data_IF_928275334787
#
_entry.id   IF_928275334787
#
_cell.length_a   1.000
_cell.length_b   1.000
_cell.length_c   1.000
_cell.angle_alpha   90.00
_cell.angle_beta   90.00
_cell.angle_gamma   90.00
#
_symmetry.space_group_name_H-M   'P 1'
#
loop_
_entity.id
_entity.type
_entity.pdbx_description
1 polymer ?
#
# COMPACT_ATOMS: atom_id res chain seq x y z
N UNK A 1 8.06 11.13 -26.75
CA UNK A 1 9.36 11.08 -26.76
C UNK A 1 10.12 9.96 -27.08
N UNK A 2 9.80 8.98 -26.31
CA UNK A 2 9.99 6.99 -26.54
C UNK A 2 10.29 6.45 -27.47
N UNK A 3 8.93 6.93 -28.35
CA UNK A 3 8.70 6.02 -29.66
C UNK A 3 10.04 6.76 -30.68
N UNK A 4 10.29 8.01 -30.52
CA UNK A 4 11.15 9.32 -31.18
C UNK A 4 12.27 8.79 -31.24
N UNK A 5 12.95 8.09 -30.03
CA UNK A 5 14.11 7.92 -29.62
C UNK A 5 14.63 6.39 -29.94
N UNK A 6 13.53 5.56 -29.33
CA UNK A 6 13.72 4.02 -29.83
C UNK A 6 13.89 3.10 -30.73
N UNK A 7 12.29 4.46 -32.15
CA UNK A 7 12.53 3.70 -32.82
C UNK A 7 13.72 3.70 -34.17
N UNK A 8 14.53 4.70 -34.05
CA UNK A 8 15.62 5.19 -34.88
C UNK A 8 17.04 4.08 -34.33
N UNK A 9 16.86 4.39 -32.86
CA UNK A 9 17.88 3.31 -32.25
C UNK A 9 18.04 2.16 -32.59
N UNK A 10 17.31 1.63 -32.47
CA UNK A 10 16.91 0.19 -32.78
C UNK A 10 17.16 -0.16 -34.62
N UNK A 11 16.61 0.84 -35.47
CA UNK A 11 16.98 0.56 -36.49
C UNK A 11 18.25 0.92 -37.14
N UNK A 12 19.38 1.79 -35.96
CA UNK A 12 20.70 2.24 -36.26
C UNK A 12 21.28 0.78 -35.85
N UNK A 13 21.09 -0.18 -34.71
CA UNK A 13 21.87 -1.15 -33.81
C UNK A 13 21.18 -2.25 -34.89
N UNK A 14 20.38 -2.24 -35.60
CA UNK A 14 19.95 -3.82 -37.23
C UNK A 14 20.55 -3.44 -38.29
N UNK A 15 21.10 -1.69 -38.44
CA UNK A 15 21.98 -1.33 -39.87
C UNK A 15 23.48 -1.42 -39.63
N UNK A 16 23.48 -1.44 -38.36
CA UNK A 16 25.03 -1.27 -37.82
C UNK A 16 25.87 -2.78 -37.57
N UNK A 17 24.99 -3.28 -36.62
CA UNK A 17 25.69 -4.62 -35.82
C UNK A 17 25.25 -5.70 -37.00
N UNK A 18 26.11 -6.72 -36.99
CA UNK A 18 25.54 -8.06 -37.81
C UNK A 18 24.84 -8.77 -35.90
N UNK A 19 24.20 -9.36 -36.93
CA UNK A 19 23.15 -10.30 -35.92
C UNK A 19 23.65 -11.48 -35.08
N UNK A 20 24.93 -11.99 -34.90
CA UNK A 20 25.84 -12.59 -34.02
C UNK A 20 26.19 -11.82 -33.06
N UNK A 21 26.35 -10.44 -32.94
CA UNK A 21 26.55 -9.91 -32.22
C UNK A 21 25.61 -8.52 -31.40
N UNK A 22 24.35 -9.27 -31.98
CA UNK A 22 23.41 -8.48 -31.52
C UNK A 22 22.48 -9.30 -30.39
N UNK A 23 22.62 -11.05 -30.91
CA UNK A 23 22.05 -12.23 -30.16
C UNK A 23 22.93 -12.60 -28.62
N UNK A 24 24.36 -11.53 -28.64
CA UNK A 24 25.60 -12.26 -28.06
C UNK A 24 26.14 -11.21 -27.21
N UNK A 25 25.72 -9.61 -26.92
CA UNK A 25 26.03 -8.84 -26.40
C UNK A 25 25.04 -8.16 -25.53
N UNK A 26 25.14 -8.24 -24.20
CA UNK A 26 24.63 -7.68 -22.61
C UNK A 26 24.73 -5.78 -22.97
N UNK A 27 25.81 -5.53 -23.68
CA UNK A 27 25.37 -3.80 -23.63
C UNK A 27 25.82 -3.34 -25.32
N UNK A 28 24.99 -3.96 -25.88
CA UNK A 28 24.69 -3.44 -27.01
C UNK A 28 24.60 -2.22 -27.77
N UNK A 29 24.62 -0.46 -26.95
CA UNK A 29 24.63 0.75 -26.94
C UNK A 29 25.93 1.17 -26.97
N UNK A 30 26.71 0.41 -26.36
CA UNK A 30 28.45 0.64 -25.98
C UNK A 30 28.83 -0.04 -27.34
N UNK A 31 28.41 -0.80 -27.95
CA UNK A 31 29.12 -1.41 -29.03
C UNK A 31 28.77 -0.65 -30.21
N UNK A 32 27.51 -0.27 -30.59
CA UNK A 32 26.61 0.05 -31.70
C UNK A 32 27.77 1.59 -31.56
N UNK A 33 27.83 2.49 -30.48
CA UNK A 33 28.84 3.79 -30.14
C UNK A 33 30.37 3.77 -30.27
N UNK A 34 30.93 2.43 -30.56
CA UNK A 34 32.36 1.97 -30.83
C UNK A 34 31.97 1.76 -32.37
N UNK A 35 31.23 1.55 -32.68
CA UNK A 35 31.39 0.87 -34.46
C UNK A 35 30.94 2.47 -34.88
N UNK A 36 29.90 3.18 -34.33
CA UNK A 36 29.34 4.51 -35.17
C UNK A 36 30.44 5.36 -34.89
N UNK A 37 31.05 5.55 -34.38
CA UNK A 37 31.77 6.59 -33.56
C UNK A 37 33.05 6.77 -33.02
N UNK A 38 33.66 5.18 -32.49
CA UNK A 38 34.73 4.91 -32.42
C UNK A 38 34.56 4.77 -31.15
N UNK A 39 36.06 4.44 -30.35
CA UNK A 39 36.27 4.88 -28.56
C UNK A 39 35.75 5.73 -28.04
N UNK A 40 36.55 7.27 -28.43
CA UNK A 40 35.29 7.96 -27.47
C UNK A 40 34.28 8.19 -27.04
N UNK A 41 33.16 7.74 -28.24
CA UNK A 41 31.83 7.69 -28.18
C UNK A 41 31.51 6.60 -26.99
N UNK A 42 32.01 5.36 -26.89
CA UNK A 42 32.29 4.73 -25.95
C UNK A 42 32.27 5.06 -24.66
N UNK A 43 33.02 5.75 -24.59
CA UNK A 43 33.54 6.24 -23.21
C UNK A 43 32.51 6.82 -22.68
N UNK A 44 31.81 8.09 -23.32
CA UNK A 44 30.50 9.00 -22.89
C UNK A 44 29.30 7.93 -22.78
N UNK A 45 28.90 7.07 -23.58
CA UNK A 45 27.80 6.28 -23.49
C UNK A 45 27.94 5.48 -21.90
N UNK A 46 29.10 5.06 -21.58
CA UNK A 46 29.25 3.99 -20.68
C UNK A 46 29.26 4.92 -19.63
N UNK A 47 29.47 6.40 -19.28
CA UNK A 47 29.31 6.90 -18.26
C UNK A 47 27.96 8.05 -18.20
N UNK A 48 27.30 7.50 -19.10
CA UNK A 48 25.79 8.26 -19.30
C UNK A 48 24.55 7.37 -18.72
N UNK A 49 25.60 5.83 -19.29
CA UNK A 49 24.75 4.78 -18.85
C UNK A 49 25.10 4.79 -17.12
N UNK A 50 26.10 4.56 -16.49
CA UNK A 50 26.20 4.52 -14.97
C UNK A 50 25.24 5.77 -14.32
N UNK A 51 25.35 7.01 -15.11
CA UNK A 51 24.50 8.08 -14.09
C UNK A 51 22.76 7.60 -14.17
N UNK A 52 22.38 7.15 -15.23
CA UNK A 52 20.92 6.93 -15.48
C UNK A 52 20.45 5.57 -14.61
N UNK A 53 21.61 4.45 -14.52
CA UNK A 53 21.64 3.27 -13.36
C UNK A 53 21.30 3.87 -12.29
N UNK A 54 22.09 4.92 -12.01
CA UNK A 54 22.73 5.36 -10.27
C UNK A 54 21.19 6.51 -10.06
N UNK A 55 20.59 7.01 -11.12
CA UNK A 55 19.57 7.72 -10.70
C UNK A 55 18.64 6.90 -10.77
N UNK A 56 18.54 6.01 -11.29
CA UNK A 56 16.86 4.26 -11.02
C UNK A 56 17.42 3.80 -10.10
N UNK A 57 18.78 3.63 -9.50
CA UNK A 57 18.84 2.89 -8.22
C UNK A 57 17.89 3.74 -7.00
N UNK A 58 18.66 5.19 -6.88
CA UNK A 58 18.27 5.85 -5.78
C UNK A 58 16.58 6.19 -5.83
N UNK A 59 15.96 6.05 -7.15
CA UNK A 59 14.36 6.05 -7.12
C UNK A 59 13.86 4.90 -6.82
N UNK A 60 14.32 3.83 -6.61
CA UNK A 60 13.92 2.43 -6.28
C UNK A 60 14.30 2.68 -4.79
N UNK A 61 15.20 2.75 -4.19
CA UNK A 61 15.12 2.62 -2.84
C UNK A 61 14.67 4.11 -2.15
N UNK A 62 14.41 4.90 -2.82
CA UNK A 62 13.42 6.20 -2.18
C UNK A 62 12.01 5.47 -1.93
N UNK A 63 11.56 5.04 -3.17
CA UNK A 63 9.92 4.74 -3.33
C UNK A 63 9.84 3.54 -2.10
N UNK A 64 10.88 2.40 -2.51
CA UNK A 64 10.85 1.58 -1.24
C UNK A 64 10.23 1.95 0.34
N UNK A 65 11.51 2.65 0.67
CA UNK A 65 11.09 3.24 1.92
C UNK A 65 10.36 4.14 2.15
N UNK A 66 9.55 5.04 0.96
CA UNK A 66 7.86 5.84 1.48
C UNK A 66 7.13 4.71 1.78
N UNK A 67 6.96 3.27 0.87
CA UNK A 67 6.24 2.37 0.53
C UNK A 67 6.24 1.63 2.59
N UNK A 68 7.46 2.23 2.80
CA UNK A 68 7.34 1.00 4.13
C UNK A 68 6.91 1.81 5.12
N UNK A 69 7.24 2.98 5.25
CA UNK A 69 6.55 4.37 5.79
C UNK A 69 5.42 4.36 5.42
N UNK A 70 4.81 4.03 4.31
CA UNK A 70 3.19 4.00 4.37
C UNK A 70 2.53 3.29 5.04
N UNK A 71 3.11 1.52 4.98
CA UNK A 71 2.61 1.15 5.70
C UNK A 71 2.44 0.77 7.18
N UNK A 72 3.88 1.18 8.01
CA UNK A 72 3.87 1.46 8.95
C UNK A 72 2.78 2.77 9.68
N UNK A 73 2.56 3.83 9.06
CA UNK A 73 1.30 4.51 9.13
C UNK A 73 -0.10 4.68 8.82
N UNK A 74 0.47 2.90 8.13
CA UNK A 74 -1.41 2.64 7.90
C UNK A 74 -1.74 1.23 9.29
N UNK A 75 -0.29 1.00 10.01
CA UNK A 75 -0.16 -0.05 11.15
C UNK A 75 -0.20 -1.33 11.26
N UNK A 76 -0.04 -1.46 9.46
CA UNK A 76 0.27 -3.03 8.78
C UNK A 76 1.87 -3.39 9.17
N UNK A 77 2.80 -2.28 9.15
CA UNK A 77 3.83 -2.68 9.78
C UNK A 77 4.45 -1.80 11.18
N UNK A 78 5.21 -2.91 12.09
CA UNK A 78 5.48 -1.97 13.25
C UNK A 78 6.07 -0.22 13.74
N UNK A 79 5.23 0.33 14.32
CA UNK A 79 6.04 1.58 14.53
C UNK A 79 7.43 1.64 14.38
N UNK A 80 8.01 0.75 14.73
CA UNK A 80 9.13 0.43 14.60
C UNK A 80 10.04 1.08 13.75
N UNK A 81 9.33 0.95 12.46
CA UNK A 81 9.81 1.28 11.52
C UNK A 81 10.35 2.92 10.97
N UNK A 82 9.45 3.91 11.61
CA UNK A 82 9.23 4.77 11.67
C UNK A 82 10.16 5.92 12.31
N UNK A 83 11.12 5.09 13.48
CA UNK A 83 11.96 5.99 14.20
C UNK A 83 13.02 6.87 13.32
N UNK A 84 12.86 7.98 13.83
CA UNK A 84 13.48 9.06 12.94
C UNK A 84 15.31 8.85 13.65
N UNK A 85 16.17 9.04 12.57
CA UNK A 85 17.40 9.72 12.74
C UNK A 85 17.71 10.48 14.04
N UNK A 86 18.39 10.86 14.71
CA UNK A 86 18.31 12.29 15.68
C UNK A 86 19.28 13.35 14.50
N UNK A 87 19.82 13.12 13.68
CA UNK A 87 20.62 14.17 13.16
C UNK A 87 20.22 14.70 11.53
N UNK A 88 19.24 13.64 10.76
CA UNK A 88 19.02 13.71 9.74
C UNK A 88 17.07 13.85 9.47
N UNK A 89 16.66 13.03 10.75
CA UNK A 89 15.04 13.37 10.54
C UNK A 89 14.58 12.06 9.65
N UNK A 90 15.78 11.61 8.91
CA UNK A 90 14.98 10.42 7.64
C UNK A 90 15.04 8.87 8.88
N UNK A 91 14.14 8.42 8.14
CA UNK A 91 14.10 7.08 8.83
C UNK A 91 15.41 5.87 8.34
N UNK A 92 15.97 5.70 9.38
CA UNK A 92 17.44 4.10 8.60
C UNK A 92 16.63 2.74 8.43
N UNK A 93 15.71 2.61 9.10
CA UNK A 93 15.25 0.77 9.51
C UNK A 93 14.67 0.93 7.76
N UNK A 94 13.53 1.84 7.11
CA UNK A 94 13.27 1.07 5.52
C UNK A 94 14.39 1.21 4.86
N UNK A 95 15.96 1.80 4.96
CA UNK A 95 17.11 1.48 3.75
C UNK A 95 17.85 0.47 4.11
N UNK A 96 17.94 0.49 5.53
CA UNK A 96 18.11 -0.66 5.47
C UNK A 96 17.97 -2.70 5.27
N UNK A 97 16.36 -2.14 5.38
CA UNK A 97 15.59 -3.18 4.76
C UNK A 97 15.18 -3.39 3.78
N UNK A 98 15.48 -2.18 2.70
CA UNK A 98 15.43 -2.30 1.47
C UNK A 98 16.99 -2.99 0.66
N UNK A 99 17.61 -2.37 1.47
CA UNK A 99 19.11 -3.05 1.05
C UNK A 99 19.04 -4.63 1.23
N UNK A 100 19.01 -4.99 2.33
CA UNK A 100 19.20 -5.97 3.04
C UNK A 100 17.89 -7.25 2.41
N UNK A 101 16.51 -6.57 1.53
CA UNK A 101 16.06 -7.58 0.44
C UNK A 101 16.84 -8.03 -0.54
N UNK A 102 17.08 -6.75 -1.25
CA UNK A 102 17.80 -6.36 -2.64
C UNK A 102 18.67 -7.59 -2.72
N UNK A 103 19.93 -7.07 -1.54
CA UNK A 103 20.96 -8.41 -1.55
C UNK A 103 20.57 -9.88 -1.34
N UNK A 104 19.55 -10.12 -0.48
CA UNK A 104 18.66 -11.10 -0.46
C UNK A 104 18.31 -12.03 -1.65
N UNK A 105 17.47 -11.40 -2.58
CA UNK A 105 17.24 -11.32 -3.68
C UNK A 105 18.46 -11.97 -4.51
N UNK A 106 19.44 -10.93 -4.86
CA UNK A 106 20.58 -11.23 -5.61
C UNK A 106 21.34 -12.62 -5.10
N UNK A 107 21.18 -12.74 -4.14
CA UNK A 107 22.47 -13.94 -3.60
C UNK A 107 21.27 -15.46 -3.85
N UNK A 108 20.19 -15.52 -3.73
CA UNK A 108 19.07 -16.32 -4.08
C UNK A 108 19.08 -16.28 -5.67
N UNK A 109 19.40 -15.51 -6.42
CA UNK A 109 19.33 -15.68 -8.26
C UNK A 109 20.82 -16.30 -8.08
N UNK A 110 21.52 -16.65 -7.18
CA UNK A 110 22.92 -17.59 -7.66
C UNK A 110 23.75 -16.32 -8.54
N UNK A 111 23.69 -14.66 -8.33
CA UNK A 111 24.31 -13.76 -9.03
C UNK A 111 24.07 -13.80 -10.38
N UNK A 112 23.46 -14.07 -11.22
CA UNK A 112 22.81 -14.38 -12.60
C UNK A 112 22.30 -13.03 -12.75
N UNK A 113 22.63 -12.03 -13.70
CA UNK A 113 21.64 -11.08 -14.07
C UNK A 113 20.36 -11.88 -14.78
N UNK A 114 20.27 -12.74 -15.64
CA UNK A 114 19.24 -13.11 -16.58
C UNK A 114 18.35 -13.79 -15.89
N UNK A 115 18.71 -14.25 -14.10
CA UNK A 115 17.18 -14.86 -13.53
C UNK A 115 16.78 -13.63 -12.81
N UNK A 116 17.63 -12.21 -12.53
CA UNK A 116 16.89 -11.30 -11.65
C UNK A 116 16.46 -10.99 -13.02
N UNK A 117 16.42 -10.54 -14.17
CA UNK A 117 16.12 -9.03 -14.74
C UNK A 117 14.59 -10.43 -15.13
N UNK A 118 14.29 -12.16 -15.12
CA UNK A 118 13.67 -12.37 -15.63
C UNK A 118 12.30 -12.59 -14.25
N UNK A 119 13.09 -12.66 -13.10
CA UNK A 119 12.03 -11.79 -11.87
C UNK A 119 11.59 -11.12 -11.42
N UNK A 120 12.35 -10.08 -12.20
CA UNK A 120 11.58 -8.62 -11.96
C UNK A 120 10.72 -8.30 -13.17
N UNK A 121 10.95 -9.15 -14.52
CA UNK A 121 9.25 -9.07 -15.25
C UNK A 121 8.25 -9.79 -14.94
N UNK A 122 8.81 -10.96 -14.10
CA UNK A 122 7.29 -11.69 -13.71
C UNK A 122 6.64 -10.21 -12.40
N UNK A 123 7.44 -9.71 -11.72
CA UNK A 123 7.25 -9.07 -10.55
C UNK A 123 6.70 -7.84 -11.20
N UNK A 124 6.79 -7.68 -12.19
CA UNK A 124 6.09 -6.23 -12.31
C UNK A 124 4.58 -6.74 -13.23
N UNK A 125 5.03 -7.66 -14.36
CA UNK A 125 3.41 -8.14 -14.85
C UNK A 125 2.41 -8.80 -13.45
N UNK A 126 2.80 -9.15 -12.62
CA UNK A 126 2.31 -9.55 -11.34
C UNK A 126 1.45 -8.07 -10.95
N UNK A 127 1.99 -7.37 -10.47
CA UNK A 127 1.58 -6.07 -9.93
C UNK A 127 0.69 -5.27 -11.43
N UNK A 128 1.17 -5.64 -12.01
CA UNK A 128 -0.06 -4.76 -13.44
C UNK A 128 -0.75 -5.71 -13.60
N UNK A 129 -1.15 -7.13 -13.51
CA UNK A 129 -2.60 -7.84 -13.03
C UNK A 129 -3.23 -7.40 -11.79
N UNK A 130 -2.83 -7.19 -10.63
CA UNK A 130 -3.53 -7.20 -9.45
C UNK A 130 -3.62 -5.66 -9.36
N UNK A 131 -3.00 -4.48 -10.58
CA UNK A 131 -4.16 -3.19 -10.26
C UNK A 131 -5.46 -3.28 -11.45
N UNK A 132 -5.32 -3.98 -12.46
CA UNK A 132 -6.27 -4.11 -13.13
C UNK A 132 -7.49 -5.02 -12.75
N UNK A 133 -7.13 -6.04 -11.50
CA UNK A 133 -8.02 -6.77 -10.76
C UNK A 133 -8.71 -5.51 -10.23
N UNK A 134 -7.96 -4.39 -9.79
CA UNK A 134 -8.28 -3.62 -8.16
C UNK A 134 -9.44 -2.36 -9.27
N UNK A 135 -8.76 -2.55 -10.14
CA UNK A 135 -10.15 -1.50 -10.58
C UNK A 135 -11.41 -2.27 -11.21
N UNK A 136 -11.10 -3.85 -11.30
CA UNK A 136 -12.59 -4.10 -12.12
C UNK A 136 -12.87 -4.39 -10.65
N UNK A 137 -12.56 -4.51 -9.42
CA UNK A 137 -13.28 -4.97 -8.09
C UNK A 137 -14.12 -3.51 -7.67
N UNK A 138 -13.09 -2.27 -7.88
CA UNK A 138 -13.89 -1.24 -7.29
C UNK A 138 -14.35 -0.66 -8.18
N UNK A 139 -15.03 -0.94 -9.26
CA UNK A 139 -16.11 -0.83 -10.18
C UNK A 139 -17.17 -1.40 -9.64
N UNK A 140 -17.28 -2.61 -9.00
CA UNK A 140 -18.40 -3.36 -8.57
C UNK A 140 -18.92 -3.00 -6.87
N UNK A 141 -17.56 -2.70 -6.05
CA UNK A 141 -17.85 -2.76 -4.61
C UNK A 141 -17.88 -0.99 -4.37
N UNK A 142 -17.63 -0.16 -5.00
CA UNK A 142 -17.73 1.12 -5.08
C UNK A 142 -18.16 2.10 -6.10
N UNK A 143 -19.28 1.57 -6.92
CA UNK A 143 -19.65 2.24 -7.99
C UNK A 143 -20.04 4.14 -7.58
N UNK A 144 -20.09 4.32 -6.75
CA UNK A 144 -20.43 5.53 -6.28
C UNK A 144 -19.34 7.10 -5.94
N UNK A 145 -18.15 6.13 -6.17
CA UNK A 145 -17.12 7.26 -5.91
C UNK A 145 -16.87 7.79 -7.51
N UNK A 146 -16.50 9.18 -6.94
CA UNK A 146 -16.01 10.72 -7.72
C UNK A 146 -14.78 10.09 -8.89
N UNK A 147 -15.23 9.83 -9.60
CA UNK A 147 -13.81 9.28 -10.87
C UNK A 147 -14.19 10.52 -11.55
N UNK A 148 -13.16 11.05 -12.32
CA UNK A 148 -12.99 12.11 -13.13
C UNK A 148 -12.28 11.59 -14.77
N UNK A 149 -11.77 10.25 -14.65
CA UNK A 149 -12.06 9.35 -16.08
C UNK A 149 -12.59 8.43 -15.90
N UNK A 150 -13.89 7.69 -16.75
CA UNK A 150 -14.38 6.96 -16.97
C UNK A 150 -13.90 5.67 -17.91
N UNK A 151 -13.54 4.51 -17.23
CA UNK A 151 -12.86 3.53 -18.29
C UNK A 151 -13.90 2.61 -18.49
N UNK A 152 -13.83 2.02 -19.80
CA UNK A 152 -14.93 1.05 -19.82
C UNK A 152 -14.58 -0.60 -19.10
N UNK A 153 -15.65 -1.19 -19.11
CA UNK A 153 -15.54 -2.31 -18.13
C UNK A 153 -14.70 -3.41 -19.12
N UNK A 154 -14.97 -3.60 -20.36
CA UNK A 154 -14.14 -3.95 -21.17
C UNK A 154 -12.74 -3.85 -21.45
N UNK A 155 -12.14 -2.63 -21.39
CA UNK A 155 -10.83 -2.08 -21.48
C UNK A 155 -10.22 -2.80 -19.66
N UNK A 156 -10.66 -2.94 -18.98
CA UNK A 156 -10.38 -3.59 -17.74
C UNK A 156 -9.96 -5.37 -17.60
N UNK A 157 -11.21 -5.95 -18.54
CA UNK A 157 -11.20 -7.10 -18.67
C UNK A 157 -10.16 -7.43 -19.94
N UNK A 158 -10.08 -6.95 -20.69
CA UNK A 158 -8.84 -6.70 -21.89
C UNK A 158 -7.40 -6.99 -21.24
N UNK A 159 -7.50 -6.09 -20.55
CA UNK A 159 -5.99 -5.72 -19.87
C UNK A 159 -6.00 -7.00 -18.88
N UNK A 160 -6.54 -7.53 -18.34
CA UNK A 160 -6.67 -8.39 -17.40
C UNK A 160 -6.24 -9.93 -18.22
N UNK A 161 -7.25 -10.21 -19.19
CA UNK A 161 -6.40 -11.11 -20.30
C UNK A 161 -4.93 -11.19 -21.03
N UNK A 162 -4.82 -10.25 -21.64
CA UNK A 162 -3.36 -9.39 -21.94
C UNK A 162 -2.04 -10.02 -20.49
N UNK A 163 -2.70 -9.51 -19.56
CA UNK A 163 -1.41 -9.62 -18.28
C UNK A 163 -1.18 -10.77 -18.14
N UNK A 164 -2.44 -11.81 -17.91
CA UNK A 164 -2.45 -13.29 -17.51
C UNK A 164 -1.77 -13.88 -19.16
N UNK A 165 -1.85 -13.49 -20.18
CA UNK A 165 -1.27 -13.90 -21.32
C UNK A 165 0.26 -14.08 -21.45
N UNK A 166 0.84 -12.88 -21.10
CA UNK A 166 2.19 -12.23 -20.62
C UNK A 166 2.35 -13.24 -19.11
N UNK A 167 2.04 -13.42 -18.50
CA UNK A 167 2.61 -14.40 -17.82
C UNK A 167 2.13 -15.16 -17.67
N UNK A 168 1.98 -15.83 -18.85
CA UNK A 168 1.92 -17.55 -19.38
C UNK A 168 2.92 -17.88 -19.64
N UNK A 169 3.49 -16.79 -20.63
CA UNK A 169 4.38 -16.57 -21.69
C UNK A 169 5.70 -16.61 -20.71
N UNK A 170 5.49 -16.26 -19.89
CA UNK A 170 7.12 -15.62 -18.76
C UNK A 170 6.95 -17.13 -17.90
N UNK A 171 5.76 -18.25 -17.50
CA UNK A 171 6.44 -19.07 -16.88
C UNK A 171 6.45 -20.42 -18.36
N UNK A 172 6.36 -20.32 -19.13
CA UNK A 172 6.81 -21.10 -20.09
C UNK A 172 8.30 -21.19 -20.44
N UNK A 173 8.43 -19.73 -20.46
CA UNK A 173 10.10 -19.56 -20.38
C UNK A 173 11.37 -19.96 -20.02
N UNK A 174 10.80 -19.64 -18.54
CA UNK A 174 11.72 -20.64 -17.43
C UNK A 174 10.82 -20.65 -15.96
N UNK A 175 10.69 -21.87 -16.01
CA UNK A 175 9.72 -22.17 -14.90
C UNK A 175 10.47 -22.77 -13.78
N UNK A 176 12.15 -22.37 -13.06
CA UNK A 176 12.49 -22.39 -12.14
C UNK A 176 12.55 -21.29 -11.36
N UNK A 177 13.01 -19.98 -12.43
CA UNK A 177 12.54 -18.74 -12.75
C UNK A 177 11.77 -17.98 -11.60
N UNK A 178 10.92 -18.49 -12.16
CA UNK A 178 9.15 -18.32 -11.69
C UNK A 178 9.04 -18.61 -9.89
N UNK A 179 9.49 -19.80 -10.16
CA UNK A 179 9.61 -20.61 -8.01
C UNK A 179 9.79 -19.63 -7.07
N UNK A 180 11.69 -19.02 -7.40
CA UNK A 180 12.13 -18.48 -6.78
C UNK A 180 10.74 -17.24 -6.74
N UNK A 181 10.66 -15.93 -7.42
CA UNK A 181 9.99 -14.95 -7.90
C UNK A 181 8.74 -15.11 -6.61
N UNK A 182 7.85 -16.34 -6.66
CA UNK A 182 6.74 -16.86 -6.10
C UNK A 182 7.18 -17.01 -4.76
N UNK A 183 8.04 -17.58 -4.14
CA UNK A 183 8.84 -18.00 -3.30
C UNK A 183 9.13 -16.65 -2.69
N UNK A 184 9.70 -15.86 -3.20
CA UNK A 184 10.09 -14.62 -2.61
C UNK A 184 8.80 -13.78 -2.31
N UNK A 185 7.78 -13.58 -3.12
CA UNK A 185 6.68 -12.69 -3.01
C UNK A 185 5.81 -13.12 -1.97
N UNK A 186 5.75 -14.62 -2.03
CA UNK A 186 5.00 -15.42 -0.25
C UNK A 186 5.30 -15.34 0.31
N UNK A 187 6.98 -15.13 0.77
CA UNK A 187 7.66 -14.52 2.03
C UNK A 187 7.80 -12.95 2.73
N UNK A 188 7.13 -12.36 1.42
CA UNK A 188 7.19 -11.11 1.68
C UNK A 188 5.84 -10.57 2.21
N UNK A 189 4.73 -11.60 1.55
CA UNK A 189 3.40 -11.47 1.54
C UNK A 189 2.99 -11.72 2.99
N UNK A 190 3.55 -12.84 3.63
CA UNK A 190 3.67 -13.94 4.79
C UNK A 190 4.44 -12.60 6.00
N UNK A 191 5.28 -12.11 5.64
CA UNK A 191 5.94 -10.56 6.39
C UNK A 191 5.14 -9.76 6.97
N UNK A 192 4.21 -9.15 5.92
CA UNK A 192 3.32 -7.94 5.90
C UNK A 192 1.87 -8.45 6.64
N UNK A 193 1.55 -10.05 6.19
CA UNK A 193 -0.03 -10.17 6.66
C UNK A 193 0.33 -10.99 7.97
N UNK A 194 1.67 -11.44 8.40
CA UNK A 194 2.16 -11.58 10.25
C UNK A 194 1.68 -10.30 10.78
N UNK A 195 2.27 -9.25 10.55
CA UNK A 195 2.39 -8.00 11.33
C UNK A 195 0.59 -7.65 11.69
N UNK A 196 -0.28 -7.43 10.09
CA UNK A 196 -1.49 -6.85 10.08
C UNK A 196 -2.32 -8.10 11.07
N UNK A 197 -2.79 -9.36 11.07
CA UNK A 197 -3.30 -10.45 12.24
C UNK A 197 -2.65 -10.56 13.18
N UNK A 198 -1.80 -9.81 13.58
CA UNK A 198 -1.37 -9.94 15.64
C UNK A 198 -2.33 -9.73 16.44
N UNK A 199 -3.15 -9.05 16.25
CA UNK A 199 -4.42 -8.92 17.22
C UNK A 199 -5.35 -10.19 17.14
N UNK A 200 -5.47 -10.79 15.50
CA UNK A 200 -6.23 -12.14 15.82
C UNK A 200 -5.28 -13.15 16.14
N UNK A 201 -3.34 -13.30 15.96
CA UNK A 201 -2.91 -14.03 16.86
C UNK A 201 -2.52 -13.96 17.95
N UNK A 202 -2.77 -12.91 18.41
CA UNK A 202 -2.50 -12.35 20.14
C UNK A 202 -3.66 -12.89 20.75
N UNK A 203 -4.74 -12.89 20.10
CA UNK A 203 -6.14 -14.05 20.75
C UNK A 203 -6.15 -15.24 20.64
N UNK A 204 -5.38 -15.72 19.54
CA UNK A 204 -5.17 -17.05 18.80
C UNK A 204 -3.70 -17.77 20.03
N UNK A 205 -2.82 -16.55 20.24
CA UNK A 205 -1.80 -16.97 21.03
C UNK A 205 -2.36 -16.97 22.30
N UNK A 206 -3.09 -15.73 23.05
CA UNK A 206 -3.60 -16.08 24.49
C UNK A 206 -4.89 -16.73 24.73
N UNK A 207 -5.39 -17.45 23.21
CA UNK A 207 -6.65 -18.51 23.98
C UNK A 207 -5.16 -19.57 24.02
N UNK A 208 -4.22 -20.24 22.95
CA UNK A 208 -3.42 -21.36 23.02
C UNK A 208 -2.65 -21.14 24.34
N UNK A 209 -1.89 -20.00 25.11
CA UNK A 209 -1.93 -19.95 26.50
C UNK A 209 -2.92 -20.51 27.46
N UNK A 210 -3.78 -20.13 27.42
CA UNK A 210 -5.15 -20.33 27.96
C UNK A 210 -5.10 -22.17 28.45
N UNK A 211 -5.10 -22.66 27.16
CA UNK A 211 -4.87 -23.94 26.99
C UNK A 211 -3.86 -25.02 27.75
N UNK A 212 -2.85 -24.12 27.45
CA UNK A 212 -1.21 -24.60 28.08
C UNK A 212 -0.98 -23.96 29.62
N UNK A 213 -1.16 -25.05 30.51
CA UNK A 213 -1.51 -24.58 31.96
C UNK A 213 0.49 -23.97 32.30
N UNK A 214 1.51 -24.21 31.51
CA UNK A 214 2.48 -24.58 31.95
C UNK A 214 3.42 -23.27 31.36
N UNK A 215 2.74 -22.68 30.64
CA UNK A 215 3.21 -21.31 30.08
C UNK A 215 2.64 -20.01 31.24
N UNK A 216 1.75 -20.26 32.02
CA UNK A 216 0.74 -19.13 33.02
C UNK A 216 2.11 -18.26 33.96
N UNK A 217 3.07 -19.75 34.43
CA UNK A 217 4.29 -19.46 35.33
C UNK A 217 5.28 -18.00 35.00
N UNK A 218 5.07 -17.71 33.54
CA UNK A 218 5.77 -16.48 33.22
C UNK A 218 4.96 -15.40 33.00
N UNK A 219 5.22 -14.48 33.87
CA UNK A 219 4.31 -13.30 33.66
C UNK A 219 3.70 -12.93 32.01
N UNK A 220 3.79 -13.18 31.01
CA UNK A 220 3.78 -12.99 29.96
C UNK A 220 2.53 -13.14 29.64
N UNK A 221 1.40 -13.26 30.39
CA UNK A 221 -0.28 -13.12 30.23
C UNK A 221 -0.55 -11.27 30.60
N UNK A 222 0.23 -11.08 31.78
CA UNK A 222 -0.01 -9.43 31.96
C UNK A 222 0.67 -8.24 30.85
N UNK A 223 2.03 -9.19 30.32
CA UNK A 223 2.81 -8.64 29.35
C UNK A 223 1.79 -8.56 27.86
N UNK A 224 1.13 -9.60 27.24
CA UNK A 224 0.45 -9.56 26.56
C UNK A 224 -0.93 -8.74 26.37
N UNK A 225 -1.06 -8.86 27.92
CA UNK A 225 -2.64 -8.00 28.32
C UNK A 225 -2.73 -6.84 27.91
N UNK A 226 -1.10 -5.75 28.47
CA UNK A 226 -0.74 -4.64 29.08
C UNK A 226 -0.55 -4.12 27.37
N UNK A 227 -0.01 -5.16 26.39
CA UNK A 227 0.52 -4.83 25.22
C UNK A 227 -1.17 -4.56 24.42
N UNK A 228 -2.01 -5.18 24.27
CA UNK A 228 -3.72 -5.28 23.67
C UNK A 228 -4.13 -4.03 24.43
N UNK A 229 -4.04 -3.74 25.70
CA UNK A 229 -4.42 -2.68 26.58
C UNK A 229 -4.13 -1.41 25.37
N UNK A 230 -2.09 -1.77 25.13
CA UNK A 230 -2.07 0.02 24.50
C UNK A 230 -2.45 0.24 23.06
N UNK A 231 -2.42 -0.94 22.51
CA UNK A 231 -3.24 -1.28 21.44
C UNK A 231 -4.62 -0.71 21.31
N UNK A 232 -5.81 -1.11 21.66
CA UNK A 232 -7.22 -0.92 22.91
C UNK A 232 -7.34 0.76 22.38
N UNK A 233 -6.85 1.73 22.83
CA UNK A 233 -6.61 2.80 23.90
C UNK A 233 -7.03 3.88 22.80
N UNK A 234 -6.60 3.60 20.98
CA UNK A 234 -6.71 4.49 20.49
C UNK A 234 -8.15 4.80 19.57
N UNK A 235 -8.72 6.05 19.87
CA UNK A 235 -9.68 6.19 19.35
C UNK A 235 -10.12 6.52 18.14
N UNK A 236 -11.33 5.37 17.19
CA UNK A 236 -11.51 5.51 15.81
C UNK A 236 -12.76 6.85 15.50
N UNK A 237 -11.87 7.79 14.88
CA UNK A 237 -13.10 8.53 14.05
C UNK A 237 -14.27 8.59 12.97
N UNK A 238 -15.36 8.45 13.24
CA UNK A 238 -16.35 8.39 12.16
C UNK A 238 -16.86 9.40 12.03
N UNK A 239 -16.83 9.96 10.43
CA UNK A 239 -17.58 11.23 10.18
C UNK A 239 -19.04 11.14 9.20
N UNK A 240 -19.80 11.61 9.66
CA UNK A 240 -21.57 10.74 9.55
C UNK A 240 -21.72 12.61 9.04
N UNK A 241 -22.41 12.62 7.75
CA UNK A 241 -23.21 13.63 7.14
C UNK A 241 -24.53 13.53 7.38
N UNK A 242 -25.25 12.50 7.23
CA UNK A 242 -26.92 12.33 7.84
C UNK A 242 -26.97 11.54 8.86
N UNK A 243 -28.01 11.50 9.29
CA UNK A 243 -28.30 11.03 10.82
C UNK A 243 -29.22 9.79 11.01
N UNK A 244 -29.29 8.69 9.44
CA UNK A 244 -30.04 8.23 9.40
C UNK A 244 -28.98 6.60 10.29
N UNK A 245 -30.28 6.45 11.32
CA UNK A 245 -29.21 5.42 12.18
C UNK A 245 -28.62 3.55 11.89
N UNK A 246 -29.37 3.50 10.75
CA UNK A 246 -28.88 2.10 9.94
C UNK A 246 -27.44 2.46 9.26
N UNK A 247 -27.27 3.72 8.93
CA UNK A 247 -25.89 3.61 8.21
C UNK A 247 -25.29 4.18 9.22
N UNK A 248 -25.29 4.34 10.79
CA UNK A 248 -24.35 4.45 11.80
C UNK A 248 -23.72 2.78 12.23
N UNK A 249 -25.45 2.33 12.37
CA UNK A 249 -25.53 0.72 12.73
C UNK A 249 -24.75 -0.13 12.07
N UNK A 250 -24.76 0.24 10.86
CA UNK A 250 -23.53 -0.37 9.59
C UNK A 250 -22.27 -0.37 9.66
N UNK A 251 -22.02 1.35 10.07
CA UNK A 251 -20.11 1.73 10.23
C UNK A 251 -19.93 1.37 11.98
N UNK A 252 -21.06 1.22 12.41
CA UNK A 252 -20.12 1.03 14.08
C UNK A 252 -20.03 -1.09 13.64
N UNK A 253 -20.56 -1.68 13.15
CA UNK A 253 -20.82 -2.63 12.90
C UNK A 253 -19.25 -3.33 11.85
N UNK A 254 -18.79 -2.64 11.01
CA UNK A 254 -17.95 -2.75 10.13
C UNK A 254 -16.56 -2.33 10.92
N UNK A 255 -16.76 -1.06 11.56
CA UNK A 255 -15.50 -0.56 12.23
C UNK A 255 -15.33 -1.87 14.10
N UNK A 256 -16.25 -2.26 14.37
CA UNK A 256 -16.00 -3.63 15.43
C UNK A 256 -15.76 -4.55 14.72
N UNK A 257 -15.61 -5.02 13.48
CA UNK A 257 -15.54 -6.42 13.16
C UNK A 257 -14.02 -6.09 12.25
N UNK A 258 -13.44 -5.18 11.78
CA UNK A 258 -12.56 -4.91 11.41
C UNK A 258 -11.17 -4.17 12.16
N UNK A 259 -11.74 -3.43 13.19
CA UNK A 259 -10.93 -2.56 13.76
C UNK A 259 -11.04 -3.07 15.07
N UNK A 260 -9.77 -2.57 16.17
CA UNK A 260 -9.59 -2.69 17.63
C UNK A 260 -9.83 -1.72 18.56
N UNK A 261 -10.82 -0.73 18.09
CA UNK A 261 -10.77 0.53 18.93
C UNK A 261 -12.02 0.12 20.23
N UNK A 262 -11.39 0.53 21.29
CA UNK A 262 -12.60 0.57 22.18
C UNK A 262 -13.51 1.99 22.99
N UNK A 263 -12.78 2.42 21.75
CA UNK A 263 -13.48 4.21 21.79
C UNK A 263 -14.27 4.65 20.16
N UNK A 264 -15.39 4.80 19.55
CA UNK A 264 -15.31 5.25 18.56
C UNK A 264 -15.96 7.19 18.74
N UNK A 265 -15.49 7.80 17.88
CA UNK A 265 -15.82 9.49 17.63
C UNK A 265 -16.71 9.40 16.61
N UNK A 266 -17.95 9.81 16.92
CA UNK A 266 -18.59 10.31 15.56
C UNK A 266 -18.40 11.68 15.56
N UNK A 267 -18.28 12.21 14.36
CA UNK A 267 -17.96 13.51 14.22
C UNK A 267 -18.83 13.95 12.98
N UNK A 268 -19.23 14.90 13.28
CA UNK A 268 -20.55 15.72 12.67
C UNK A 268 -20.11 17.04 12.18
N UNK A 269 -19.83 17.20 10.74
CA UNK A 269 -19.75 18.58 10.71
C UNK A 269 -20.61 19.66 10.05
N UNK A 270 -20.99 20.81 10.74
CA UNK A 270 -22.44 21.27 10.31
C UNK A 270 -22.43 22.76 10.22
N UNK A 271 -22.53 23.46 9.30
CA UNK A 271 -22.48 24.63 8.87
C UNK A 271 -23.52 25.62 9.95
N UNK A 272 -24.59 25.56 9.99
CA UNK A 272 -26.19 26.03 10.52
C UNK A 272 -26.25 25.07 11.84
N UNK A 273 -27.07 25.67 12.65
CA UNK A 273 -27.36 24.93 14.10
C UNK A 273 -28.58 24.12 13.97
N UNK A 274 -28.35 22.90 13.00
CA UNK A 274 -29.37 21.61 12.80
C UNK A 274 -29.59 21.11 14.78
N UNK A 275 -30.81 20.80 14.95
CA UNK A 275 -31.77 20.56 16.26
C UNK A 275 -30.52 19.27 17.01
N UNK A 276 -29.73 19.48 17.88
CA UNK A 276 -28.77 18.89 18.67
C UNK A 276 -29.30 17.69 19.25
N UNK A 277 -30.48 17.64 19.63
CA UNK A 277 -31.03 17.03 20.59
C UNK A 277 -31.51 15.76 19.92
N UNK A 278 -31.97 15.57 18.14
CA UNK A 278 -32.11 14.24 18.10
C UNK A 278 -30.77 13.24 17.42
N UNK A 279 -29.67 13.54 17.29
CA UNK A 279 -28.39 12.93 17.28
C UNK A 279 -28.26 12.94 18.45
N UNK A 280 -28.27 13.15 19.51
CA UNK A 280 -27.78 12.66 20.56
C UNK A 280 -28.75 11.50 21.54
N UNK A 281 -30.11 11.28 20.81
CA UNK A 281 -30.47 10.61 21.37
C UNK A 281 -30.59 9.31 20.40
N UNK A 282 -30.20 9.23 19.40
CA UNK A 282 -29.33 8.26 18.75
C UNK A 282 -28.44 7.50 18.88
N UNK A 283 -27.62 8.84 19.11
CA UNK A 283 -26.41 7.83 20.17
C UNK A 283 -26.19 7.16 20.78
N UNK A 284 -27.25 7.58 22.11
CA UNK A 284 -27.42 7.13 23.16
C UNK A 284 -27.69 5.73 22.90
N UNK A 285 -28.71 5.70 21.78
CA UNK A 285 -29.40 4.16 21.94
C UNK A 285 -28.57 3.43 20.93
N UNK A 286 -27.60 4.03 20.58
CA UNK A 286 -26.35 3.24 19.90
C UNK A 286 -25.67 2.79 20.89
N UNK A 287 -25.09 3.65 21.76
CA UNK A 287 -24.32 3.27 22.70
C UNK A 287 -24.98 1.78 23.76
N UNK A 288 -26.07 1.76 23.92
CA UNK A 288 -27.19 0.60 24.44
C UNK A 288 -27.03 -0.65 23.47
N UNK A 289 -26.91 -0.23 22.11
CA UNK A 289 -27.01 -1.47 21.11
C UNK A 289 -25.45 -2.18 21.17
N UNK A 290 -24.17 -1.50 21.70
CA UNK A 290 -22.82 -1.61 21.06
C UNK A 290 -22.52 -1.52 22.29
N UNK A 291 -22.98 -2.52 23.72
CA UNK A 291 -21.83 -2.17 24.80
C UNK A 291 -20.19 -2.35 24.97
N UNK A 292 -19.78 -3.23 23.84
CA UNK A 292 -18.31 -3.12 23.98
C UNK A 292 -17.48 -2.19 23.23
N UNK A 293 -18.31 -0.71 22.74
CA UNK A 293 -17.45 0.18 22.24
C UNK A 293 -17.93 1.70 22.86
N UNK A 294 -17.10 2.00 23.17
CA UNK A 294 -17.40 3.34 24.23
C UNK A 294 -17.23 4.48 22.96
N UNK A 295 -19.17 5.58 22.54
CA UNK A 295 -19.65 5.61 21.36
C UNK A 295 -19.58 7.06 22.12
N UNK A 296 -18.44 8.44 21.57
CA UNK A 296 -18.59 9.87 21.60
C UNK A 296 -19.19 10.46 20.51
N UNK A 297 -20.23 11.74 21.08
CA UNK A 297 -20.23 12.31 19.69
C UNK A 297 -19.51 13.88 19.86
N UNK A 298 -18.98 14.31 18.52
CA UNK A 298 -18.44 15.72 18.53
C UNK A 298 -18.70 16.34 17.66
N UNK A 299 -19.35 17.39 17.98
CA UNK A 299 -19.82 18.75 16.71
C UNK A 299 -18.43 19.68 15.65
N UNK A 300 -18.49 19.72 14.88
CA UNK A 300 -17.39 20.66 14.33
C UNK A 300 -18.38 21.64 13.65
N UNK A 301 -17.65 22.67 13.69
CA UNK A 301 -18.08 23.83 13.05
C UNK A 301 -17.56 24.14 11.51
N UNK A 302 -18.08 23.89 10.67
CA UNK A 302 -17.80 24.34 8.78
C UNK A 302 -18.53 23.15 8.06
N UNK A 303 -17.61 23.48 6.75
CA UNK A 303 -18.09 22.68 6.16
C UNK A 303 -16.74 21.26 5.81
N UNK A 304 -17.87 19.60 5.71
CA UNK A 304 -16.59 18.67 5.81
C UNK A 304 -15.69 18.90 4.59
N UNK A 305 -14.24 18.79 4.67
CA UNK A 305 -13.29 19.12 4.00
C UNK A 305 -11.85 18.66 4.38
N UNK A 306 -10.80 17.79 3.65
CA UNK A 306 -9.77 17.62 3.65
C UNK A 306 -8.89 18.25 4.86
N UNK A 307 -8.90 19.41 4.58
CA UNK A 307 -8.36 20.32 6.10
C UNK A 307 -8.89 20.74 6.83
N UNK A 308 -10.57 20.30 6.85
CA UNK A 308 -11.04 19.99 8.76
C UNK A 308 -10.56 18.58 9.03
N UNK A 309 -10.74 17.58 7.97
CA UNK A 309 -9.79 16.61 8.52
C UNK A 309 -8.33 16.27 9.18
N UNK A 310 -7.39 17.05 8.33
CA UNK A 310 -5.90 17.28 8.97
C UNK A 310 -6.37 17.46 10.60
N UNK A 311 -6.96 19.03 10.31
CA UNK A 311 -7.26 20.15 11.98
C UNK A 311 -7.91 19.00 12.73
N UNK A 312 -8.88 17.99 12.36
CA UNK A 312 -9.59 17.62 13.83
C UNK A 312 -7.98 16.12 14.16
N UNK A 313 -7.73 15.57 13.16
CA UNK A 313 -6.28 14.65 13.31
C UNK A 313 -5.66 14.75 14.49
N UNK A 314 -4.70 16.13 14.62
CA UNK A 314 -4.19 16.82 15.20
C UNK A 314 -4.86 17.22 16.38
N UNK A 315 -6.40 17.90 16.80
CA UNK A 315 -6.77 18.06 17.32
C UNK A 315 -7.08 16.82 18.47
N UNK A 316 -7.53 15.70 18.09
CA UNK A 316 -7.79 14.83 18.31
C UNK A 316 -6.59 13.73 18.73
N UNK A 317 -5.41 13.66 17.96
CA UNK A 317 -4.25 13.37 18.17
C UNK A 317 -4.44 11.40 17.66
N UNK A 318 -5.18 11.81 16.42
CA UNK A 318 -5.53 10.57 16.08
C UNK A 318 -4.98 10.25 14.66
N UNK A 319 -4.38 9.48 14.23
CA UNK A 319 -4.24 9.56 12.49
C UNK A 319 -4.94 9.02 11.56
N UNK A 320 -4.89 9.66 10.34
CA UNK A 320 -6.12 9.85 9.49
C UNK A 320 -6.30 8.17 8.80
N UNK A 321 -5.11 7.54 9.31
CA UNK A 321 -5.49 6.29 9.04
C UNK A 321 -6.27 5.31 9.79
N UNK A 322 -6.82 6.07 10.80
CA UNK A 322 -7.91 5.84 12.48
C UNK A 322 -9.29 6.81 12.06
N UNK A 323 -9.14 7.11 11.01
CA UNK A 323 -10.31 7.75 10.30
C UNK A 323 -11.69 7.45 9.66
N UNK A 324 -12.58 7.21 9.47
CA UNK A 324 -13.67 6.75 8.77
C UNK A 324 -14.42 7.40 7.78
N UNK A 325 -15.05 7.62 6.73
CA UNK A 325 -16.17 8.18 5.81
C UNK A 325 -16.80 7.30 5.09
N UNK A 326 -18.21 7.38 4.67
CA UNK A 326 -19.01 7.07 3.88
C UNK A 326 -18.34 7.40 2.50
N UNK A 327 -18.92 5.92 1.93
CA UNK A 327 -18.52 6.90 0.49
C UNK A 327 -19.06 7.63 0.07
N UNK A 328 -17.92 8.66 -0.84
CA UNK A 328 -18.62 9.63 -1.26
C UNK A 328 -19.62 9.71 -2.47
N UNK A 329 -20.70 10.65 -2.62
CA UNK A 329 -21.15 10.74 -3.59
C UNK A 329 -20.72 11.32 -4.88
N UNK A 330 -20.95 11.47 -6.16
CA UNK A 330 -20.44 12.08 -7.74
C UNK A 330 -19.81 13.48 -7.62
N UNK A 331 -21.17 13.99 -6.65
CA UNK A 331 -20.76 15.37 -6.39
C UNK A 331 -19.86 15.89 -4.85
N UNK A 332 -19.34 14.87 -4.85
CA UNK A 332 -18.56 15.49 -3.74
C UNK A 332 -17.37 16.04 -4.34
N UNK A 333 -16.73 17.37 -3.84
CA UNK A 333 -15.84 18.03 -4.45
C UNK A 333 -14.29 17.91 -4.34
N UNK A 334 -14.01 16.88 -3.46
CA UNK A 334 -12.44 16.64 -3.07
C UNK A 334 -12.02 15.33 -3.48
N UNK A 335 -11.21 14.84 -4.58
CA UNK A 335 -10.66 13.37 -4.32
C UNK A 335 -10.20 12.46 -3.26
N UNK A 336 -10.32 11.16 -3.44
CA UNK A 336 -10.49 10.61 -1.87
C UNK A 336 -8.70 10.56 -1.55
N UNK A 337 -7.68 11.03 -2.46
CA UNK A 337 -6.55 10.93 -2.55
C UNK A 337 -5.80 12.36 -1.62
N UNK A 338 -6.60 13.73 -1.69
CA UNK A 338 -6.98 14.82 -1.06
C UNK A 338 -7.08 14.30 0.86
N UNK A 339 -7.38 13.31 1.31
CA UNK A 339 -7.75 13.12 2.39
C UNK A 339 -6.25 12.40 2.95
N UNK A 340 -5.59 12.00 2.22
CA UNK A 340 -4.30 11.36 2.50
C UNK A 340 -4.33 10.42 3.67
N UNK A 341 -5.19 9.03 3.37
CA UNK A 341 -5.04 8.16 4.17
C UNK A 341 -6.48 8.09 5.28
N UNK A 342 -7.61 8.29 5.23
CA UNK A 342 -9.27 8.43 5.54
C UNK A 342 -9.24 6.80 4.96
N UNK A 343 -10.27 6.61 5.34
CA UNK A 343 -10.43 4.53 4.90
C UNK A 343 -12.17 5.34 5.08
N UNK A 344 -12.47 4.33 3.86
CA UNK A 344 -14.04 4.37 3.25
C UNK A 344 -15.09 3.49 3.92
N UNK A 345 -15.84 3.24 3.78
CA UNK A 345 -16.88 2.03 4.54
C UNK A 345 -17.46 2.46 3.46
N UNK A 346 -18.42 1.38 2.68
CA UNK A 346 -18.99 1.40 1.48
C UNK A 346 -20.53 0.89 2.03
N UNK A 347 -21.05 0.93 2.29
CA UNK A 347 -23.34 0.48 2.94
C UNK A 347 -23.79 0.95 1.96
#
# INVERSE_FOLDING_TARGET
MSLLLNVPLVLLVYALLPNEVIMKADNLLVILAEVSFGKPMRIVIVVDCLLVFSVGMFAGVSTGCNLVEALARERVLPQLFLRPLPFSGATYFPVVLFVTISLVVYFSSAFSLSTVSTMVSAAFVSTMLLYSLSCLLLKFSLDRLPRGYRTSMWTAVMGIVVMVSILIGNIIQDPRTLGLFATCFFVTLLGVFLPNSRLKLARMMLWSLDQTRILRRWNLDRLIVRWMKHFRKDPVVFWVKDEHIHHLMRAISYIQDNELADRLIIAHAYTQSVGMPETQANVRLLEELFPSIAIDLMFIRGVFSPVMVEATSQMLSVPRSGMFISCPGNNHPWQIGDYRGVRLIGF
#
